data_IF_798166994466
#
_entry.id   IF_798166994466
#
_cell.length_a   1.000
_cell.length_b   1.000
_cell.length_c   1.000
_cell.angle_alpha   90.00
_cell.angle_beta   90.00
_cell.angle_gamma   90.00
#
_symmetry.space_group_name_H-M   'P 1'
#
loop_
_entity.id
_entity.type
_entity.pdbx_description
1 polymer ?
#
# COMPACT_ATOMS: atom_id res chain seq x y z
N UNK A 1 18.02 0.35 -15.29
CA UNK A 1 17.88 0.95 -15.66
C UNK A 1 19.07 1.99 -14.36
N UNK A 2 20.08 2.81 -15.08
CA UNK A 2 21.19 3.71 -14.18
C UNK A 2 20.11 4.42 -13.18
N UNK A 3 21.11 4.86 -11.80
CA UNK A 3 20.33 5.67 -10.80
C UNK A 3 19.24 7.16 -11.47
N UNK A 4 19.91 7.72 -12.33
CA UNK A 4 19.09 8.32 -13.04
C UNK A 4 17.95 8.45 -13.55
N UNK A 5 17.85 7.59 -14.13
CA UNK A 5 16.53 7.31 -14.77
C UNK A 5 15.73 6.58 -13.49
N UNK A 6 16.04 6.11 -12.86
CA UNK A 6 15.08 5.92 -11.62
C UNK A 6 14.73 7.36 -10.64
N UNK A 7 15.59 7.66 -10.64
CA UNK A 7 15.26 9.39 -9.89
C UNK A 7 14.53 9.92 -10.89
N UNK A 8 14.89 10.07 -11.88
CA UNK A 8 13.49 10.57 -13.09
C UNK A 8 12.13 10.17 -12.60
N UNK A 9 12.10 8.49 -12.67
CA UNK A 9 10.93 7.84 -12.91
C UNK A 9 10.16 8.17 -11.33
N UNK A 10 11.04 8.25 -9.92
CA UNK A 10 10.51 8.80 -8.91
C UNK A 10 9.91 10.08 -8.84
N UNK A 11 10.80 11.43 -9.48
CA UNK A 11 10.23 12.63 -9.52
C UNK A 11 9.27 12.84 -10.22
N UNK A 12 9.12 11.97 -11.70
CA UNK A 12 7.65 12.19 -12.12
C UNK A 12 6.47 11.46 -11.63
N UNK A 13 6.42 10.63 -10.48
CA UNK A 13 5.55 9.82 -9.43
C UNK A 13 5.34 11.10 -8.66
N UNK A 14 6.32 11.82 -8.06
CA UNK A 14 6.06 12.68 -6.97
C UNK A 14 5.44 14.26 -6.97
N UNK A 15 5.72 14.25 -8.61
CA UNK A 15 5.19 15.23 -9.02
C UNK A 15 4.22 15.51 -9.12
N UNK A 16 3.08 14.35 -9.49
CA UNK A 16 1.76 14.13 -9.75
C UNK A 16 1.01 13.73 -8.09
N UNK A 17 1.69 13.24 -7.63
CA UNK A 17 1.25 12.98 -6.28
C UNK A 17 2.07 13.21 -5.05
N UNK A 18 1.13 14.33 -4.51
CA UNK A 18 1.18 15.31 -3.06
C UNK A 18 2.21 14.87 -2.21
N UNK A 19 1.59 13.56 -1.74
CA UNK A 19 1.58 12.84 -0.04
C UNK A 19 2.71 11.59 -0.48
N UNK A 20 3.66 11.43 -1.38
CA UNK A 20 4.55 10.40 -1.56
C UNK A 20 5.40 10.61 -0.82
N UNK A 21 6.54 9.66 -0.54
CA UNK A 21 7.66 9.52 -0.06
C UNK A 21 8.70 8.52 -0.53
N UNK A 22 10.23 8.28 -0.39
CA UNK A 22 11.40 7.22 -0.18
C UNK A 22 11.41 6.78 0.48
N UNK A 23 11.37 5.31 1.18
CA UNK A 23 12.04 5.09 2.40
C UNK A 23 12.39 3.46 1.85
N UNK A 24 13.98 3.41 2.24
CA UNK A 24 14.58 1.97 2.33
C UNK A 24 14.22 1.61 0.45
N UNK A 25 14.33 1.95 -0.52
CA UNK A 25 14.37 1.68 -1.92
C UNK A 25 13.04 1.76 -2.38
N UNK A 26 11.57 1.90 -1.57
CA UNK A 26 10.31 1.72 -1.57
C UNK A 26 9.85 3.32 -1.93
N UNK A 27 9.30 3.55 -2.99
CA UNK A 27 8.18 4.67 -3.51
C UNK A 27 7.10 3.98 -2.23
N UNK A 28 6.41 5.01 -1.54
CA UNK A 28 5.38 5.14 -1.40
C UNK A 28 4.33 5.80 -1.13
N UNK A 29 2.99 5.91 -1.83
CA UNK A 29 1.72 7.25 -1.94
C UNK A 29 0.57 7.01 -1.15
N UNK A 30 0.73 7.89 0.02
CA UNK A 30 -0.57 8.16 0.49
C UNK A 30 -1.78 8.67 -0.15
N UNK A 31 -3.30 7.93 -0.03
CA UNK A 31 -4.06 8.58 -0.99
C UNK A 31 -5.35 8.13 0.21
N UNK A 32 -6.35 8.96 -0.42
CA UNK A 32 -7.46 9.28 0.12
C UNK A 32 -8.46 7.53 -0.02
N UNK A 33 -8.86 7.06 1.03
CA UNK A 33 -9.47 5.83 0.88
C UNK A 33 -10.40 5.76 -0.16
N UNK A 34 -11.12 6.89 -0.16
CA UNK A 34 -11.95 6.79 -1.98
C UNK A 34 -11.58 6.89 -3.63
N UNK A 35 -10.01 7.62 -2.93
CA UNK A 35 -9.34 7.92 -4.43
C UNK A 35 -8.36 6.11 -4.63
N UNK A 36 -8.20 5.54 -3.70
CA UNK A 36 -6.93 4.66 -4.27
C UNK A 36 -7.23 3.88 -5.61
N UNK A 37 -8.53 3.39 -5.82
CA UNK A 37 -8.62 2.75 -7.24
C UNK A 37 -8.46 3.85 -8.33
N UNK A 38 -8.44 4.57 -8.04
CA UNK A 38 -8.20 5.63 -8.93
C UNK A 38 -6.75 6.03 -9.71
N UNK A 39 -6.05 6.34 -8.44
CA UNK A 39 -5.07 6.42 -8.30
C UNK A 39 -4.46 5.05 -8.81
N UNK A 40 -4.60 3.74 -8.60
CA UNK A 40 -4.21 2.60 -9.13
C UNK A 40 -4.13 2.66 -10.65
N UNK A 41 -5.53 3.12 -11.37
CA UNK A 41 -5.52 3.29 -12.89
C UNK A 41 -4.88 3.90 -13.31
N UNK A 42 -4.65 5.20 -12.60
CA UNK A 42 -3.55 6.77 -12.95
C UNK A 42 -2.19 5.49 -13.16
N UNK A 43 -1.60 4.67 -11.88
CA UNK A 43 -0.19 4.67 -12.17
C UNK A 43 -0.04 3.26 -13.44
N UNK A 44 -1.42 2.52 -13.64
CA UNK A 44 -1.16 1.99 -14.74
C UNK A 44 -1.06 2.19 -15.93
N UNK A 45 -2.13 3.46 -16.39
CA UNK A 45 -1.86 4.27 -17.36
C UNK A 45 -0.89 5.11 -17.59
N UNK A 46 -0.43 5.85 -16.86
CA UNK A 46 0.73 6.74 -16.95
C UNK A 46 2.16 6.02 -16.44
N UNK A 47 1.87 5.56 -16.16
CA UNK A 47 3.73 5.01 -15.59
C UNK A 47 3.73 3.69 -15.21
N UNK A 48 2.97 2.97 -16.49
CA UNK A 48 3.49 1.82 -16.47
C UNK A 48 3.08 0.67 -15.88
N UNK A 49 2.70 1.01 -14.42
CA UNK A 49 2.66 0.06 -13.57
C UNK A 49 1.91 -1.09 -13.40
N UNK A 50 1.86 -2.09 -14.49
CA UNK A 50 0.73 -3.13 -15.07
C UNK A 50 0.70 -4.40 -13.93
N UNK A 51 1.79 -4.36 -12.98
CA UNK A 51 1.88 -5.57 -12.29
C UNK A 51 0.82 -5.13 -10.98
N UNK A 52 0.80 -6.06 -10.44
CA UNK A 52 -0.05 -5.88 -9.37
C UNK A 52 0.05 -6.85 -8.36
N UNK A 53 0.98 -6.90 -7.28
CA UNK A 53 1.24 -8.23 -6.83
C UNK A 53 0.35 -8.46 -5.30
N UNK A 54 0.36 -8.01 -4.43
CA UNK A 54 -0.64 -8.05 -3.13
C UNK A 54 -1.47 -6.73 -2.84
N UNK A 55 -2.48 -7.00 -2.31
CA UNK A 55 -3.52 -6.04 -1.28
C UNK A 55 -3.38 -6.61 0.14
N UNK A 56 -2.86 -5.72 0.92
CA UNK A 56 -3.01 -6.21 2.09
C UNK A 56 -4.02 -5.05 3.10
N UNK A 57 -4.12 -5.48 4.30
CA UNK A 57 -5.05 -4.53 5.05
C UNK A 57 -4.33 -4.66 6.85
N UNK A 58 -4.46 -3.44 7.23
CA UNK A 58 -3.78 -3.45 8.78
C UNK A 58 -4.86 -3.12 9.84
N UNK A 59 -5.23 -3.45 10.47
CA UNK A 59 -6.12 -3.05 11.39
C UNK A 59 -5.74 -2.55 12.58
N UNK A 60 -5.47 -0.81 12.99
CA UNK A 60 -4.84 -0.31 13.67
C UNK A 60 -5.99 0.26 14.86
N UNK A 61 -7.13 -0.10 14.22
CA UNK A 61 -8.20 -0.05 16.11
C UNK A 61 -8.27 -0.96 16.65
N UNK A 62 -7.50 -1.99 16.94
CA UNK A 62 -7.01 -2.84 17.96
C UNK A 62 -5.46 -2.55 18.76
N UNK A 63 -5.89 -1.84 20.03
CA UNK A 63 -5.11 -1.73 20.87
C UNK A 63 -4.95 -2.93 21.03
N UNK A 64 -3.70 -3.67 21.21
CA UNK A 64 -2.81 -4.93 20.77
C UNK A 64 -3.46 -5.81 22.13
N UNK A 65 -5.06 -6.57 22.17
CA UNK A 65 -5.40 -7.31 23.31
C UNK A 65 -4.23 -8.49 23.00
N UNK A 66 -3.23 -8.55 23.71
CA UNK A 66 -2.53 -9.86 24.06
C UNK A 66 -3.51 -10.16 25.70
N UNK A 67 -4.55 -10.85 25.02
CA UNK A 67 -5.66 -11.78 26.20
C UNK A 67 -4.39 -12.96 26.22
N UNK A 68 -4.99 -13.37 27.19
CA UNK A 68 -4.35 -15.15 27.69
C UNK A 68 -5.03 -15.75 26.48
N UNK A 69 -3.93 -16.67 25.78
CA UNK A 69 -4.81 -17.71 25.20
C UNK A 69 -5.98 -18.33 25.58
N UNK A 70 -6.69 -18.54 24.09
CA UNK A 70 -7.63 -19.25 24.46
C UNK A 70 -7.91 -20.23 25.40
N UNK A 71 -8.69 -20.49 26.37
CA UNK A 71 -8.82 -22.25 27.43
C UNK A 71 -9.19 -22.70 26.77
N UNK A 72 -10.29 -22.62 25.66
CA UNK A 72 -10.50 -23.72 24.76
C UNK A 72 -9.96 -23.82 23.40
N UNK A 73 -10.27 -24.94 22.48
CA UNK A 73 -9.55 -24.90 21.31
C UNK A 73 -11.19 -24.22 20.71
N UNK A 74 -10.40 -23.59 19.46
CA UNK A 74 -11.09 -22.26 18.47
C UNK A 74 -10.73 -22.33 17.39
N UNK A 75 -12.08 -22.46 16.21
CA UNK A 75 -12.32 -22.82 15.33
C UNK A 75 -12.23 -21.63 13.95
N UNK A 76 -10.52 -21.27 13.62
CA UNK A 76 -10.84 -19.65 13.03
C UNK A 76 -11.69 -19.35 11.85
N UNK A 77 -12.51 -18.66 12.11
CA UNK A 77 -13.55 -17.77 11.35
C UNK A 77 -12.91 -16.33 10.58
N UNK A 78 -13.07 -15.92 9.29
CA UNK A 78 -13.09 -14.76 8.66
C UNK A 78 -13.91 -14.88 7.58
N UNK A 79 -14.56 -13.41 8.12
CA UNK A 79 -15.39 -12.42 6.87
C UNK A 79 -14.51 -11.69 6.14
N UNK A 80 -14.86 -11.58 5.02
CA UNK A 80 -14.54 -10.75 3.85
C UNK A 80 -15.63 -9.59 3.91
N UNK A 81 -15.83 -8.61 4.41
CA UNK A 81 -16.60 -7.47 4.05
C UNK A 81 -16.62 -6.73 2.72
#
# INVERSE_FOLDING_TARGET
MNQSDQNEFVNSIQSKFQNSSVEFDTLKIEVDPQSWVDTHKTLKAEFNLKFFNWLSAVDWDNDVKTGDAPKEPVTPSFEII
#
